data_IF_957021049736
#
_entry.id   IF_957021049736
#
_cell.length_a   1.000
_cell.length_b   1.000
_cell.length_c   1.000
_cell.angle_alpha   90.00
_cell.angle_beta   90.00
_cell.angle_gamma   90.00
#
_symmetry.space_group_name_H-M   'P 1'
#
loop_
_entity.id
_entity.type
_entity.pdbx_description
1 polymer ?
#
# COMPACT_ATOMS: atom_id res chain seq x y z
N UNK A 1 53.66 -23.33 24.40
CA UNK A 1 53.34 -22.31 25.94
C UNK A 1 52.26 -21.41 25.68
N UNK A 2 51.44 -21.21 26.42
CA UNK A 2 51.01 -21.88 27.52
C UNK A 2 49.54 -22.28 28.04
N UNK A 3 48.97 -22.96 28.94
CA UNK A 3 47.86 -23.74 29.37
C UNK A 3 46.83 -22.67 30.23
N UNK A 4 45.80 -22.78 29.77
CA UNK A 4 44.67 -22.18 30.92
C UNK A 4 43.65 -23.82 30.68
N UNK A 5 43.25 -24.30 31.51
CA UNK A 5 42.04 -24.91 31.97
C UNK A 5 41.54 -24.70 33.42
N UNK A 6 39.90 -24.14 33.14
CA UNK A 6 39.12 -25.33 34.12
C UNK A 6 37.85 -25.44 33.41
N UNK A 7 37.16 -26.64 33.81
CA UNK A 7 35.88 -27.07 33.16
C UNK A 7 35.35 -27.17 34.68
N UNK A 8 33.85 -26.71 34.56
CA UNK A 8 32.97 -27.33 35.79
C UNK A 8 31.10 -27.56 34.91
N UNK A 9 31.17 -28.83 35.09
CA UNK A 9 29.75 -29.46 34.46
C UNK A 9 29.22 -30.03 35.76
N UNK A 10 27.72 -30.04 35.89
CA UNK A 10 26.88 -30.38 36.87
C UNK A 10 25.52 -30.52 36.25
N UNK A 11 24.95 -31.46 35.72
CA UNK A 11 23.68 -32.02 35.98
C UNK A 11 22.88 -33.52 36.14
N UNK A 12 21.77 -33.10 37.07
CA UNK A 12 20.50 -33.90 37.19
C UNK A 12 20.89 -34.68 38.29
N UNK A 13 19.54 -35.35 38.91
CA UNK A 13 18.70 -36.31 39.43
C UNK A 13 18.91 -36.60 40.57
N UNK A 14 17.77 -36.96 41.46
CA UNK A 14 16.39 -37.59 40.99
C UNK A 14 15.42 -37.55 42.99
N UNK A 15 14.65 -37.69 42.60
CA UNK A 15 13.34 -38.86 43.52
C UNK A 15 13.01 -37.99 44.87
N UNK A 16 12.02 -37.88 44.59
CA UNK A 16 10.45 -37.87 45.66
C UNK A 16 10.40 -39.18 46.31
N UNK A 17 9.57 -40.48 46.93
CA UNK A 17 8.19 -39.27 47.41
C UNK A 17 7.99 -40.04 49.10
N UNK A 18 6.30 -39.37 49.26
CA UNK A 18 4.97 -39.85 50.26
C UNK A 18 5.29 -38.95 51.66
N UNK A 19 3.71 -39.45 51.76
CA UNK A 19 2.62 -39.04 51.61
C UNK A 19 1.64 -39.09 52.66
N UNK A 20 0.36 -38.08 53.04
CA UNK A 20 -0.68 -38.29 53.59
C UNK A 20 -0.49 -38.76 55.04
N UNK A 21 -1.41 -37.82 56.08
CA UNK A 21 -2.62 -38.07 56.86
C UNK A 21 -3.24 -36.69 57.07
N UNK A 22 -4.68 -37.04 57.25
CA UNK A 22 -5.63 -36.24 57.27
C UNK A 22 -5.85 -35.86 59.07
N UNK A 23 -6.78 -35.45 59.29
CA UNK A 23 -7.67 -35.19 60.31
C UNK A 23 -8.22 -33.35 60.81
N UNK A 24 -9.46 -33.07 59.92
CA UNK A 24 -10.40 -32.58 60.30
C UNK A 24 -11.06 -32.35 61.54
N UNK A 25 -11.61 -31.14 62.60
CA UNK A 25 -11.99 -29.86 61.67
C UNK A 25 -12.50 -29.14 63.09
N UNK A 26 -12.37 -27.75 62.98
CA UNK A 26 -13.67 -27.30 63.86
C UNK A 26 -13.82 -25.49 63.32
N UNK A 27 -14.88 -25.33 63.45
CA UNK A 27 -15.76 -24.07 62.79
C UNK A 27 -15.71 -22.73 63.00
N UNK A 28 -15.29 -21.80 62.68
CA UNK A 28 -16.31 -20.55 62.77
C UNK A 28 -16.44 -19.35 62.18
N UNK A 29 -17.92 -19.20 61.54
CA UNK A 29 -17.99 -18.26 60.84
C UNK A 29 -17.96 -17.28 61.33
N UNK A 30 -17.02 -16.37 60.32
CA UNK A 30 -16.78 -15.20 60.37
C UNK A 30 -17.00 -14.37 59.11
N UNK A 31 -18.17 -13.60 59.01
CA UNK A 31 -18.40 -12.56 57.68
C UNK A 31 -17.41 -11.39 57.47
N UNK A 32 -16.55 -12.07 56.48
CA UNK A 32 -16.30 -11.04 55.74
C UNK A 32 -16.58 -10.38 54.04
N UNK A 33 -16.94 -9.20 53.99
CA UNK A 33 -17.68 -8.21 53.48
C UNK A 33 -16.68 -8.18 52.11
N UNK A 34 -17.21 -8.81 51.14
CA UNK A 34 -17.46 -8.97 49.33
C UNK A 34 -16.58 -7.19 49.44
N UNK A 35 -15.17 -7.41 49.04
CA UNK A 35 -14.42 -6.19 48.25
C UNK A 35 -14.79 -7.22 46.93
N UNK A 36 -15.19 -6.81 46.09
CA UNK A 36 -15.48 -7.63 44.87
C UNK A 36 -14.19 -6.25 44.51
N UNK A 37 -12.45 -6.57 43.75
CA UNK A 37 -12.09 -6.44 42.96
C UNK A 37 -12.59 -5.87 41.57
N UNK A 38 -13.07 -4.29 41.78
CA UNK A 38 -13.23 -4.15 40.17
C UNK A 38 -12.41 -4.08 38.87
N UNK A 39 -12.35 -5.53 38.51
CA UNK A 39 -12.06 -5.51 37.33
C UNK A 39 -12.49 -4.41 36.40
N UNK A 40 -12.01 -3.52 36.30
CA UNK A 40 -11.73 -2.13 35.40
C UNK A 40 -11.61 -3.20 33.91
N UNK A 41 -13.05 -3.22 33.54
CA UNK A 41 -12.74 -4.12 32.41
C UNK A 41 -12.03 -2.94 31.39
N UNK A 42 -10.91 -3.92 31.25
CA UNK A 42 -10.30 -2.80 29.97
C UNK A 42 -10.92 -2.48 28.90
N UNK A 43 -11.24 -1.30 28.23
CA UNK A 43 -11.95 -1.62 26.77
C UNK A 43 -11.45 -1.91 25.99
N UNK A 44 -11.41 -2.73 24.77
CA UNK A 44 -11.20 -3.59 23.89
C UNK A 44 -9.74 -2.63 23.59
N UNK A 45 -8.91 -2.75 23.46
CA UNK A 45 -7.83 -2.22 22.53
C UNK A 45 -8.51 -2.65 20.97
N UNK A 46 -8.29 -0.93 20.88
CA UNK A 46 -9.01 -0.84 19.42
C UNK A 46 -7.90 -1.34 18.37
N UNK A 47 -8.39 -1.94 17.80
CA UNK A 47 -7.62 -2.61 16.72
C UNK A 47 -7.10 -1.35 15.67
N UNK A 48 -5.61 -1.65 15.42
CA UNK A 48 -5.42 -0.92 13.82
C UNK A 48 -6.35 -1.52 12.43
N UNK A 49 -7.24 -0.58 12.03
CA UNK A 49 -7.66 -1.64 11.04
C UNK A 49 -7.61 -0.91 9.61
N UNK A 50 -5.91 -0.99 9.60
CA UNK A 50 -4.91 -0.76 8.32
C UNK A 50 -4.66 0.48 8.46
N UNK A 51 -5.40 1.42 9.13
CA UNK A 51 -5.51 2.65 9.11
C UNK A 51 -4.05 3.63 9.06
N UNK A 52 -3.16 2.80 8.24
CA UNK A 52 -1.92 3.57 8.43
C UNK A 52 -1.25 3.19 6.67
N UNK A 53 -1.18 4.33 6.45
CA UNK A 53 -0.38 4.73 5.09
C UNK A 53 0.60 5.87 4.52
N UNK A 54 0.83 5.68 3.67
CA UNK A 54 2.39 7.27 3.24
C UNK A 54 1.51 8.23 3.09
N UNK A 55 1.17 9.34 3.24
CA UNK A 55 0.45 10.31 2.53
C UNK A 55 0.34 11.67 3.20
N UNK A 56 -0.35 12.72 3.05
CA UNK A 56 -0.40 13.90 3.03
C UNK A 56 -1.56 14.05 4.24
N UNK A 57 -1.73 14.55 5.02
CA UNK A 57 -2.99 15.20 5.71
C UNK A 57 -3.29 16.51 5.74
N UNK A 58 -4.96 17.03 5.46
CA UNK A 58 -5.47 18.07 5.14
C UNK A 58 -5.53 18.72 6.83
N UNK A 59 -5.08 19.82 6.74
CA UNK A 59 -4.66 20.95 7.70
C UNK A 59 -3.58 21.14 8.69
N UNK A 60 -3.41 21.69 9.38
CA UNK A 60 -1.92 21.80 10.26
C UNK A 60 -2.10 21.29 11.39
N UNK A 61 -3.42 20.09 11.65
CA UNK A 61 -3.59 19.56 12.84
C UNK A 61 -4.15 20.70 14.22
N UNK A 62 -4.59 20.28 15.50
CA UNK A 62 -4.51 21.01 16.94
C UNK A 62 -3.18 21.12 17.22
N UNK A 63 -1.97 20.27 16.93
CA UNK A 63 -0.50 20.79 17.77
C UNK A 63 -0.09 20.06 16.67
N UNK A 64 0.97 21.31 16.49
CA UNK A 64 2.58 20.09 15.75
C UNK A 64 3.23 20.40 16.95
N UNK A 65 4.18 19.43 16.89
CA UNK A 65 5.42 19.31 17.74
C UNK A 65 6.82 18.81 16.58
N UNK A 66 8.12 18.65 17.32
CA UNK A 66 9.29 18.26 16.69
C UNK A 66 9.15 16.84 16.94
N UNK A 67 9.63 15.65 16.13
CA UNK A 67 9.67 14.09 16.41
C UNK A 67 10.76 13.92 15.07
N UNK A 68 11.77 13.14 15.55
CA UNK A 68 12.64 12.69 14.93
C UNK A 68 12.60 11.43 14.55
N UNK A 69 11.61 10.58 15.05
CA UNK A 69 11.04 9.35 14.28
C UNK A 69 9.37 9.29 14.23
N UNK A 70 8.88 8.57 13.01
CA UNK A 70 7.37 8.46 13.99
C UNK A 70 6.91 7.69 14.45
N UNK A 71 7.50 6.79 15.39
CA UNK A 71 7.51 6.17 16.61
C UNK A 71 7.41 7.08 17.42
N UNK A 72 8.00 8.01 17.68
CA UNK A 72 8.07 9.29 18.83
C UNK A 72 6.49 10.07 18.78
N UNK A 73 6.31 10.20 17.21
CA UNK A 73 4.58 11.06 16.94
C UNK A 73 3.99 10.27 16.81
N UNK A 74 3.69 8.90 16.76
CA UNK A 74 2.56 8.15 17.35
C UNK A 74 2.84 7.96 18.77
N UNK A 75 3.83 7.77 19.41
CA UNK A 75 3.96 8.17 20.70
C UNK A 75 2.75 8.89 21.63
N UNK A 76 3.29 10.62 20.95
CA UNK A 76 2.68 11.34 21.62
C UNK A 76 1.64 11.48 20.94
N UNK A 77 0.51 11.47 19.96
CA UNK A 77 -0.90 11.12 19.70
C UNK A 77 -1.34 10.11 20.63
N UNK A 78 -0.38 9.14 21.04
CA UNK A 78 -1.49 7.89 21.39
C UNK A 78 -1.28 8.15 23.25
N UNK A 79 -0.49 9.04 23.73
CA UNK A 79 -0.22 9.03 24.94
C UNK A 79 -1.35 11.06 25.03
N UNK A 80 -2.12 11.02 24.18
CA UNK A 80 -2.60 12.43 24.36
C UNK A 80 -4.43 11.99 24.44
N UNK A 81 -4.93 12.15 25.71
CA UNK A 81 -6.33 12.24 25.02
C UNK A 81 -7.14 12.95 24.62
N UNK A 82 -7.66 12.44 23.00
CA UNK A 82 -8.64 13.49 22.49
C UNK A 82 -7.42 13.40 20.42
N UNK A 83 -6.21 13.16 20.50
CA UNK A 83 -5.77 12.79 19.25
C UNK A 83 -6.56 11.40 18.50
N UNK A 84 -6.67 11.79 17.52
CA UNK A 84 -7.27 10.54 16.39
C UNK A 84 -6.68 10.17 15.51
N UNK A 85 -6.00 10.79 14.72
CA UNK A 85 -5.07 10.60 13.98
C UNK A 85 -3.52 11.80 13.90
N UNK A 86 -2.34 10.98 13.76
CA UNK A 86 -1.04 11.79 13.12
C UNK A 86 -0.55 11.56 11.77
N UNK A 87 0.33 12.80 11.79
CA UNK A 87 1.29 12.50 10.82
C UNK A 87 2.70 12.98 10.99
N UNK A 88 3.31 12.79 10.47
CA UNK A 88 5.19 12.65 10.42
C UNK A 88 5.74 12.41 9.25
N UNK A 89 6.25 13.62 9.32
CA UNK A 89 7.25 13.68 8.05
C UNK A 89 8.80 13.58 8.40
N UNK A 90 9.50 12.83 8.04
CA UNK A 90 11.19 12.32 7.74
C UNK A 90 12.05 13.83 8.01
N UNK A 91 11.53 14.76 7.42
CA UNK A 91 11.96 16.25 7.54
C UNK A 91 11.83 16.96 9.24
N UNK A 92 11.33 16.54 10.58
CA UNK A 92 11.00 16.32 11.60
C UNK A 92 10.04 16.71 12.35
N UNK A 93 8.90 17.03 10.99
CA UNK A 93 7.64 17.18 11.60
C UNK A 93 6.36 16.35 12.36
N UNK A 94 6.23 16.41 13.22
CA UNK A 94 4.78 15.74 13.68
C UNK A 94 3.33 16.57 13.98
N UNK A 95 2.71 16.20 13.56
CA UNK A 95 1.11 17.03 13.81
C UNK A 95 -0.02 15.99 14.05
N UNK A 96 -0.69 16.87 15.39
CA UNK A 96 -1.89 15.22 15.57
C UNK A 96 -3.39 16.00 15.33
N UNK A 97 -3.75 15.35 15.42
CA UNK A 97 -5.38 15.86 14.65
C UNK A 97 -6.65 14.98 15.41
N UNK A 98 -7.71 16.34 15.63
CA UNK A 98 -8.50 15.48 16.64
C UNK A 98 -9.49 14.98 16.08
N UNK A 99 -9.58 15.26 14.55
CA UNK A 99 -10.38 14.62 13.42
C UNK A 99 -10.42 12.71 13.03
N UNK A 100 -11.05 12.44 12.37
CA UNK A 100 -10.79 10.96 12.19
C UNK A 100 -9.69 10.38 10.85
N UNK A 101 -8.67 9.32 10.90
CA UNK A 101 -8.00 9.60 10.13
C UNK A 101 -8.28 9.73 8.80
N UNK A 102 -9.37 9.19 8.40
CA UNK A 102 -10.39 9.02 6.99
C UNK A 102 -10.53 10.36 6.62
N UNK A 103 -11.16 11.30 7.52
CA UNK A 103 -11.51 13.02 7.08
C UNK A 103 -10.07 13.77 6.86
N UNK A 104 -8.83 13.65 7.07
CA UNK A 104 -7.80 14.20 6.68
C UNK A 104 -6.55 13.20 5.87
N UNK A 105 -6.68 12.06 5.65
CA UNK A 105 -5.96 11.15 5.20
C UNK A 105 -6.09 11.40 3.83
N UNK A 106 -4.73 11.78 3.19
CA UNK A 106 -4.34 11.56 1.32
C UNK A 106 -3.45 10.83 1.30
N UNK A 107 -3.77 9.52 0.55
CA UNK A 107 -2.72 8.70 0.37
C UNK A 107 -1.56 9.39 -0.57
N UNK A 108 -0.59 9.21 -0.83
CA UNK A 108 0.53 9.65 -1.65
C UNK A 108 1.46 8.31 -1.54
N UNK A 109 2.44 9.08 -2.62
CA UNK A 109 3.22 7.58 -2.65
C UNK A 109 4.89 8.54 -2.11
N UNK A 110 4.51 9.85 -1.17
CA UNK A 110 5.80 10.25 -0.63
C UNK A 110 6.40 9.17 0.34
N UNK A 111 7.34 9.14 0.12
CA UNK A 111 8.53 7.73 1.23
C UNK A 111 8.50 8.71 2.61
N UNK A 112 8.51 9.72 2.78
CA UNK A 112 9.21 10.75 3.43
C UNK A 112 8.11 11.10 4.30
N UNK A 113 6.67 10.50 4.39
CA UNK A 113 5.44 11.13 5.12
C UNK A 113 5.22 9.66 5.50
N UNK A 114 4.28 9.65 6.75
CA UNK A 114 3.72 8.83 7.25
C UNK A 114 2.74 9.22 7.83
N UNK A 115 1.46 8.45 7.90
CA UNK A 115 0.30 8.66 8.51
C UNK A 115 -0.61 7.81 9.17
N UNK A 116 -0.68 7.52 9.91
CA UNK A 116 -1.80 6.57 10.95
C UNK A 116 -3.34 6.94 11.69
N UNK A 117 -4.10 6.49 12.02
CA UNK A 117 -4.99 6.82 13.12
C UNK A 117 -4.36 6.20 14.61
N UNK A 118 -5.13 7.13 15.50
CA UNK A 118 -4.65 6.74 16.76
C UNK A 118 -3.87 5.55 17.24
N UNK A 119 -4.50 4.16 16.65
CA UNK A 119 -4.55 3.13 17.14
C UNK A 119 -3.46 2.08 16.24
N UNK A 120 -2.80 2.89 15.72
CA UNK A 120 -2.04 2.34 14.68
C UNK A 120 -0.75 2.82 14.45
N UNK A 121 0.26 2.36 15.00
CA UNK A 121 1.58 2.12 15.56
C UNK A 121 2.21 2.12 13.69
N UNK A 122 3.53 2.76 13.45
CA UNK A 122 4.36 2.20 12.62
C UNK A 122 4.34 1.02 12.49
N UNK A 123 4.68 0.53 13.39
CA UNK A 123 4.88 -1.23 13.19
C UNK A 123 3.74 -1.86 12.57
N UNK A 124 2.69 -1.29 12.41
CA UNK A 124 1.54 -1.70 11.53
C UNK A 124 1.76 -1.36 10.09
N UNK A 125 2.33 -0.74 9.60
CA UNK A 125 3.10 0.00 8.45
C UNK A 125 3.64 -1.32 7.73
N UNK A 126 2.95 -1.76 6.77
CA UNK A 126 3.61 -2.83 5.86
C UNK A 126 4.40 -2.21 4.20
N UNK A 127 5.36 -1.85 3.68
CA UNK A 127 5.83 -0.89 2.80
C UNK A 127 5.64 -2.21 1.27
N UNK A 128 5.40 -1.03 0.40
CA UNK A 128 5.01 -1.79 -0.86
C UNK A 128 5.93 -3.15 -1.37
N UNK A 129 7.61 -3.19 -0.89
CA UNK A 129 8.81 -4.31 -0.94
C UNK A 129 8.51 -4.45 -3.18
N UNK A 130 8.71 -3.65 -4.04
CA UNK A 130 8.26 -4.11 -4.63
C UNK A 130 6.82 -5.24 -5.19
N UNK A 131 6.14 -5.35 -4.44
CA UNK A 131 4.60 -6.18 -4.32
C UNK A 131 3.90 -5.30 -5.37
N UNK A 132 4.64 -5.14 -6.19
CA UNK A 132 3.43 -4.56 -7.56
C UNK A 132 4.03 -4.67 -9.07
N UNK A 133 3.17 -5.20 -10.66
CA UNK A 133 3.07 -6.09 -11.35
C UNK A 133 1.95 -6.19 -12.17
N UNK A 134 2.40 -6.96 -13.66
CA UNK A 134 1.47 -7.37 -14.48
C UNK A 134 1.09 -8.59 -13.95
N UNK A 135 0.06 -9.16 -13.84
CA UNK A 135 -0.58 -10.64 -13.64
C UNK A 135 -1.60 -10.60 -13.70
N UNK A 136 -2.77 -11.53 -12.72
CA UNK A 136 -4.46 -11.77 -12.28
C UNK A 136 -4.24 -12.33 -10.95
N UNK A 137 -5.23 -12.47 -10.47
CA UNK A 137 -6.06 -12.21 -9.34
C UNK A 137 -6.88 -13.46 -9.74
N UNK A 138 -7.14 -14.88 -9.08
CA UNK A 138 -8.78 -15.26 -9.52
C UNK A 138 -9.42 -15.49 -8.87
N UNK A 139 -9.14 -14.77 -7.65
CA UNK A 139 -10.10 -14.96 -6.27
C UNK A 139 -11.35 -13.96 -6.81
N UNK A 140 -12.27 -14.13 -6.39
CA UNK A 140 -13.46 -13.17 -6.41
C UNK A 140 -13.09 -11.55 -5.64
N UNK A 141 -13.31 -10.62 -5.67
CA UNK A 141 -13.18 -9.18 -5.09
C UNK A 141 -13.85 -9.01 -4.20
N UNK A 142 -13.39 -8.44 -3.19
CA UNK A 142 -14.24 -8.30 -2.12
C UNK A 142 -15.36 -6.72 -2.30
N UNK A 143 -14.54 -5.82 -3.28
CA UNK A 143 -14.95 -4.86 -3.28
C UNK A 143 -14.72 -4.49 -4.96
N UNK A 144 -15.62 -4.34 -5.45
CA UNK A 144 -15.33 -3.57 -6.90
C UNK A 144 -15.98 -2.15 -7.15
N UNK A 145 -15.18 -1.21 -7.38
CA UNK A 145 -15.09 -0.25 -7.92
C UNK A 145 -15.42 0.40 -9.56
N UNK A 146 -16.35 0.76 -9.99
CA UNK A 146 -16.19 1.09 -11.39
C UNK A 146 -15.95 2.81 -11.28
N UNK A 147 -15.71 3.38 -12.74
CA UNK A 147 -15.79 4.64 -13.35
C UNK A 147 -14.15 5.23 -12.75
N UNK A 148 -13.17 4.09 -12.46
CA UNK A 148 -12.02 4.35 -11.64
C UNK A 148 -11.11 4.87 -12.90
N UNK A 149 -10.87 5.64 -13.42
CA UNK A 149 -10.21 6.29 -14.74
C UNK A 149 -8.37 5.96 -14.40
N UNK A 150 -7.96 6.17 -13.45
CA UNK A 150 -6.48 5.84 -13.25
C UNK A 150 -6.32 4.62 -12.19
N UNK A 151 -5.32 4.18 -12.23
CA UNK A 151 -4.49 2.96 -11.75
C UNK A 151 -4.21 2.94 -10.23
N UNK A 152 -3.64 4.44 -10.57
CA UNK A 152 -2.94 5.06 -8.58
C UNK A 152 -4.37 4.92 -7.78
N UNK A 153 -5.57 5.67 -8.58
CA UNK A 153 -6.51 6.07 -7.54
C UNK A 153 -7.17 4.51 -7.37
N UNK A 154 -6.86 3.44 -8.33
CA UNK A 154 -7.38 2.16 -7.60
C UNK A 154 -6.30 1.71 -6.05
N UNK A 155 -5.00 2.23 -6.32
CA UNK A 155 -4.12 1.95 -5.09
C UNK A 155 -4.80 2.65 -4.00
N UNK A 156 -4.97 3.96 -4.11
CA UNK A 156 -5.90 4.87 -2.84
C UNK A 156 -6.91 4.54 -2.51
N UNK A 157 -7.85 4.22 -3.70
CA UNK A 157 -9.35 3.80 -2.63
C UNK A 157 -8.80 2.10 -1.59
N UNK A 158 -7.88 1.03 -2.27
CA UNK A 158 -7.48 -0.03 -1.62
C UNK A 158 -6.85 0.90 0.00
N UNK A 159 -5.79 1.70 -0.55
CA UNK A 159 -5.40 2.18 0.80
C UNK A 159 -6.59 2.96 1.59
N UNK A 160 -7.69 3.89 1.83
CA UNK A 160 -8.65 4.29 2.23
C UNK A 160 -9.53 3.00 2.92
N UNK A 161 -9.45 1.94 2.05
CA UNK A 161 -10.09 0.78 2.38
C UNK A 161 -10.07 -0.54 3.42
N UNK A 162 -9.95 -0.03 4.86
CA UNK A 162 -9.32 -1.00 6.10
C UNK A 162 -9.05 -2.78 5.41
N UNK A 163 -9.92 -3.20 4.99
CA UNK A 163 -10.65 -4.26 4.20
C UNK A 163 -9.41 -4.83 3.28
N UNK A 164 -9.00 -3.79 2.19
CA UNK A 164 -8.23 -3.95 1.07
C UNK A 164 -6.54 -4.04 1.53
N UNK A 165 -6.42 -5.57 1.18
CA UNK A 165 -4.74 -5.37 1.35
C UNK A 165 -3.72 -5.55 -0.08
N UNK A 166 -4.88 -5.69 -1.57
CA UNK A 166 -4.21 -5.78 -2.54
C UNK A 166 -5.36 -5.60 -3.47
N UNK A 167 -5.05 -4.87 -4.50
CA UNK A 167 -5.52 -4.46 -5.60
C UNK A 167 -5.12 -4.75 -6.92
N UNK A 168 -6.34 -4.68 -7.95
CA UNK A 168 -5.94 -4.98 -9.40
C UNK A 168 -6.78 -4.02 -10.14
N UNK A 169 -5.98 -3.54 -11.65
CA UNK A 169 -6.37 -2.21 -11.83
C UNK A 169 -7.09 -2.89 -13.47
N UNK A 170 -8.08 -2.51 -14.16
CA UNK A 170 -8.33 -3.28 -14.77
C UNK A 170 -8.90 -2.17 -15.86
N UNK A 171 -8.24 -1.39 -17.02
CA UNK A 171 -8.26 -0.64 -17.64
C UNK A 171 -9.21 -0.73 -18.92
N UNK A 172 -9.51 -1.68 -18.93
CA UNK A 172 -10.74 -1.96 -20.36
C UNK A 172 -11.66 -1.94 -19.55
N UNK A 173 -12.46 -1.70 -18.34
CA UNK A 173 -13.67 -1.90 -17.89
C UNK A 173 -13.74 -0.22 -16.77
N UNK A 174 -12.34 0.27 -17.26
CA UNK A 174 -11.83 1.16 -15.92
C UNK A 174 -12.91 1.18 -14.44
N UNK A 175 -12.27 -0.22 -14.08
CA UNK A 175 -12.99 -0.95 -12.52
C UNK A 175 -11.56 -1.48 -11.87
N UNK A 176 -11.61 -0.85 -10.74
CA UNK A 176 -10.43 -1.35 -9.61
C UNK A 176 -11.16 -2.47 -8.59
N UNK A 177 -10.51 -3.40 -8.70
CA UNK A 177 -10.78 -5.01 -7.83
C UNK A 177 -10.14 -4.84 -6.76
N UNK A 178 -10.75 -5.15 -5.28
CA UNK A 178 -9.78 -4.80 -4.68
C UNK A 178 -10.44 -6.40 -3.79
N UNK A 179 -8.91 -6.90 -2.71
CA UNK A 179 -8.77 -8.31 -2.07
C UNK A 179 -8.26 -7.98 -0.99
N UNK A 180 -8.55 -9.65 -0.56
CA UNK A 180 -7.80 -9.17 1.58
C UNK A 180 -6.60 -10.56 0.80
N UNK A 181 -6.33 -10.49 1.68
CA UNK A 181 -4.90 -11.70 1.56
C UNK A 181 -3.45 -11.11 1.39
N UNK A 182 -2.66 -11.97 1.04
CA UNK A 182 -1.00 -11.53 1.15
C UNK A 182 -1.19 -11.34 -0.67
N UNK A 183 -0.47 -10.56 -1.10
CA UNK A 183 -0.09 -10.57 -2.46
C UNK A 183 1.03 -11.63 -3.06
N UNK A 184 1.96 -12.03 -2.55
CA UNK A 184 2.34 -13.18 -3.05
C UNK A 184 1.62 -14.31 -3.15
N UNK A 185 0.18 -14.35 -2.08
CA UNK A 185 -0.12 -15.94 -2.63
C UNK A 185 -1.63 -15.44 -3.09
N UNK A 186 -2.11 -14.68 -3.41
CA UNK A 186 -2.99 -14.31 -4.40
C UNK A 186 -2.81 -14.48 -5.64
N UNK A 187 -1.47 -13.04 -5.98
CA UNK A 187 -0.97 -12.67 -7.29
C UNK A 187 -0.67 -14.06 -8.24
N UNK A 188 -1.02 -13.95 -9.40
CA UNK A 188 -0.07 -14.58 -10.41
C UNK A 188 0.64 -14.12 -11.41
N UNK A 189 2.04 -13.50 -11.37
CA UNK A 189 2.75 -13.53 -12.67
C UNK A 189 2.28 -13.35 -13.71
N UNK A 190 2.09 -12.85 -14.96
CA UNK A 190 2.33 -13.01 -16.41
C UNK A 190 3.20 -14.43 -16.74
N UNK A 191 4.06 -15.20 -15.84
CA UNK A 191 4.24 -16.13 -16.78
C UNK A 191 3.44 -17.40 -16.78
N UNK A 192 2.56 -17.40 -16.20
CA UNK A 192 0.91 -18.77 -16.64
C UNK A 192 0.30 -18.18 -17.39
N UNK A 193 0.14 -18.37 -18.56
CA UNK A 193 -1.22 -18.29 -19.34
C UNK A 193 -2.45 -18.96 -18.95
N UNK A 194 -3.19 -17.95 -18.13
CA UNK A 194 -4.65 -18.18 -18.37
C UNK A 194 -4.99 -16.98 -17.33
N UNK A 195 -5.57 -15.51 -18.38
CA UNK A 195 -6.46 -14.41 -17.75
C UNK A 195 -5.81 -13.27 -18.47
N UNK A 196 -6.93 -12.27 -18.39
CA UNK A 196 -6.67 -10.73 -18.65
C UNK A 196 -5.37 -10.16 -18.00
N UNK A 197 -4.74 -10.04 -18.62
CA UNK A 197 -3.59 -9.00 -17.63
C UNK A 197 -3.84 -7.99 -17.45
N UNK A 198 -3.43 -7.72 -16.09
CA UNK A 198 -3.88 -6.82 -15.08
C UNK A 198 -2.78 -6.11 -14.27
N UNK A 199 -2.49 -4.49 -14.30
CA UNK A 199 -1.55 -4.09 -13.20
C UNK A 199 -2.29 -4.60 -11.97
N UNK A 200 -1.41 -4.79 -10.98
CA UNK A 200 -1.80 -5.45 -9.64
C UNK A 200 -0.90 -5.16 -8.20
N UNK A 201 -1.08 -4.54 -7.20
CA UNK A 201 -0.20 -4.19 -6.52
C UNK A 201 -0.55 -4.56 -4.65
N UNK A 202 0.00 -4.93 -3.96
CA UNK A 202 -0.59 -4.63 -2.50
C UNK A 202 -0.78 -3.10 -1.83
N UNK A 203 -1.77 -3.28 -0.86
CA UNK A 203 -2.39 -2.08 -0.59
C UNK A 203 -1.19 -1.09 -0.27
N UNK A 204 0.17 -1.03 0.25
CA UNK A 204 1.17 0.04 0.26
C UNK A 204 1.86 0.70 -1.39
N UNK A 205 1.67 -0.05 -2.57
CA UNK A 205 2.43 -0.18 -3.89
C UNK A 205 0.70 0.56 -4.64
N UNK A 206 1.68 2.07 -5.04
CA UNK A 206 0.84 2.64 -5.71
C UNK A 206 1.64 2.28 -7.24
N UNK A 207 0.96 2.56 -8.32
CA UNK A 207 1.21 2.63 -10.02
C UNK A 207 2.58 3.62 -9.83
N UNK A 208 2.63 4.61 -9.24
CA UNK A 208 3.74 5.49 -8.87
C UNK A 208 5.17 5.03 -8.58
N UNK A 209 4.77 3.68 -8.03
CA UNK A 209 6.27 2.71 -7.46
C UNK A 209 6.35 1.96 -8.51
N UNK A 210 6.13 1.07 -9.52
CA UNK A 210 5.76 0.51 -10.86
C UNK A 210 7.09 0.76 -11.47
N UNK A 211 8.14 0.25 -11.28
CA UNK A 211 9.70 0.28 -12.13
C UNK A 211 9.75 -0.11 -13.53
N UNK A 212 8.73 0.95 -14.61
CA UNK A 212 8.51 0.20 -16.11
C UNK A 212 9.70 0.09 -16.35
N UNK A 213 10.06 -1.04 -17.30
CA UNK A 213 11.59 -1.39 -17.90
C UNK A 213 10.92 -0.33 -19.31
N UNK A 214 11.77 0.55 -19.24
CA UNK A 214 12.05 1.82 -20.30
C UNK A 214 13.30 1.33 -20.78
N UNK A 215 13.38 1.00 -22.80
CA UNK A 215 14.15 1.14 -23.19
C UNK A 215 14.59 2.35 -23.61
N UNK A 216 15.57 2.21 -24.62
CA UNK A 216 16.29 3.38 -25.17
C UNK A 216 15.20 3.28 -26.43
N UNK A 217 14.25 4.65 -26.67
CA UNK A 217 13.45 4.88 -28.04
C UNK A 217 14.32 4.39 -29.14
N UNK A 218 15.55 4.20 -29.25
CA UNK A 218 16.27 3.80 -30.62
C UNK A 218 15.71 4.59 -31.88
N UNK A 219 15.70 5.76 -31.62
CA UNK A 219 15.26 7.02 -32.70
C UNK A 219 13.44 6.32 -32.78
N UNK A 220 12.46 5.42 -32.39
CA UNK A 220 11.14 5.68 -32.65
C UNK A 220 10.23 6.45 -31.63
N UNK A 221 10.24 7.66 -32.37
CA UNK A 221 9.44 8.81 -31.87
C UNK A 221 9.01 9.27 -33.58
N UNK A 222 7.58 8.70 -33.55
CA UNK A 222 7.30 8.92 -34.88
C UNK A 222 6.25 10.21 -35.11
N UNK A 223 5.64 10.81 -35.80
CA UNK A 223 5.57 12.15 -36.32
C UNK A 223 4.24 11.81 -37.45
N UNK A 224 3.12 11.16 -36.76
CA UNK A 224 2.19 11.11 -37.92
C UNK A 224 0.76 11.67 -37.95
N UNK A 225 0.49 11.18 -39.22
CA UNK A 225 -1.11 11.86 -39.57
C UNK A 225 -1.87 11.05 -40.99
N UNK A 226 -2.66 9.97 -40.14
CA UNK A 226 -3.68 9.45 -40.50
C UNK A 226 -4.43 8.71 -39.93
N UNK A 227 -5.53 8.53 -39.87
CA UNK A 227 -6.06 8.00 -38.85
C UNK A 227 -6.04 6.70 -38.46
N UNK A 228 -5.66 7.09 -37.04
CA UNK A 228 -5.04 6.07 -35.65
C UNK A 228 -6.45 5.41 -35.81
N UNK A 229 -6.35 4.06 -34.97
CA UNK A 229 -7.85 3.24 -34.83
C UNK A 229 -8.19 3.93 -33.75
N UNK A 230 -9.77 3.40 -33.18
CA UNK A 230 -10.21 4.00 -32.10
C UNK A 230 -8.96 3.93 -30.78
N UNK A 231 -8.51 4.79 -30.38
CA UNK A 231 -7.65 4.52 -29.07
C UNK A 231 -8.75 3.95 -27.81
N UNK A 232 -7.81 2.77 -27.44
CA UNK A 232 -9.11 2.18 -26.61
C UNK A 232 -8.58 2.95 -25.18
N UNK A 233 -7.84 3.75 -25.03
CA UNK A 233 -8.20 5.10 -23.97
C UNK A 233 -7.61 6.23 -24.37
N UNK A 234 -8.37 7.07 -24.09
CA UNK A 234 -7.87 8.67 -23.87
C UNK A 234 -7.84 9.13 -22.32
N UNK A 235 -6.41 10.09 -22.40
CA UNK A 235 -6.45 10.55 -20.88
C UNK A 235 -5.98 11.96 -21.28
N UNK A 236 -6.43 13.11 -20.40
CA UNK A 236 -6.87 14.25 -21.01
C UNK A 236 -6.00 15.24 -19.49
N UNK A 237 -5.52 13.92 -18.53
CA UNK A 237 -5.09 14.52 -17.37
C UNK A 237 -3.22 14.17 -17.91
N UNK A 238 -3.14 13.34 -18.76
CA UNK A 238 -1.58 13.46 -19.36
C UNK A 238 -0.64 14.09 -20.59
N UNK A 239 -1.06 15.31 -20.25
CA UNK A 239 -0.24 15.86 -21.61
C UNK A 239 1.38 15.73 -22.19
N UNK A 240 1.62 15.59 -21.55
CA UNK A 240 3.42 15.30 -21.74
C UNK A 240 4.04 14.10 -22.27
N UNK A 241 4.83 13.95 -22.80
CA UNK A 241 5.54 12.90 -23.81
C UNK A 241 5.94 11.94 -22.43
N UNK A 242 6.10 12.49 -21.28
CA UNK A 242 6.95 11.46 -20.70
C UNK A 242 5.66 10.57 -19.30
N UNK A 243 4.62 11.99 -19.31
CA UNK A 243 3.15 11.28 -18.55
C UNK A 243 2.31 10.45 -19.37
N UNK A 244 2.44 10.52 -20.93
CA UNK A 244 1.67 9.70 -21.72
C UNK A 244 2.41 8.21 -21.71
N UNK A 245 4.12 8.22 -22.10
CA UNK A 245 4.71 7.12 -22.06
C UNK A 245 4.85 6.27 -21.05
N UNK A 246 4.55 6.81 -19.89
CA UNK A 246 4.63 6.37 -18.11
C UNK A 246 2.67 5.77 -18.42
N UNK A 247 2.11 6.63 -18.80
CA UNK A 247 0.31 5.93 -18.75
C UNK A 247 0.33 4.37 -19.53
N UNK A 248 1.14 4.56 -20.55
CA UNK A 248 1.60 3.46 -21.78
C UNK A 248 2.12 2.04 -20.66
N UNK A 249 2.78 2.53 -19.86
CA UNK A 249 4.17 1.43 -19.58
C UNK A 249 3.12 0.35 -18.62
N UNK A 250 2.10 1.46 -17.55
CA UNK A 250 1.70 1.02 -16.80
C UNK A 250 0.04 0.58 -17.40
N UNK A 251 -0.26 0.28 -18.41
CA UNK A 251 -1.64 -0.09 -18.56
C UNK A 251 -1.44 -0.81 -19.62
N UNK A 252 -2.16 -2.33 -18.86
CA UNK A 252 -1.54 -3.69 -19.46
C UNK A 252 -2.07 -4.46 -20.97
N UNK A 253 -2.79 -3.22 -21.59
CA UNK A 253 -3.62 -3.63 -22.95
C UNK A 253 -2.60 -2.25 -23.80
N UNK A 254 -1.82 -1.44 -23.45
CA UNK A 254 -0.84 -0.41 -24.24
C UNK A 254 0.14 -1.07 -24.58
N UNK A 255 -0.25 -1.04 -25.77
CA UNK A 255 1.56 -1.25 -27.05
C UNK A 255 1.85 -0.57 -27.53
N UNK A 256 1.15 0.94 -27.65
CA UNK A 256 1.43 1.96 -28.43
C UNK A 256 0.80 3.28 -27.72
N UNK A 257 1.34 4.67 -27.66
CA UNK A 257 0.86 5.68 -26.59
C UNK A 257 1.40 6.73 -27.95
N UNK A 258 0.80 7.98 -27.97
CA UNK A 258 0.65 9.01 -28.41
C UNK A 258 -0.06 10.43 -28.03
N UNK A 259 0.61 11.70 -28.09
CA UNK A 259 0.33 13.15 -27.97
C UNK A 259 0.35 13.96 -29.50
N UNK A 260 -0.88 14.32 -30.08
CA UNK A 260 -1.16 14.68 -30.79
C UNK A 260 -0.65 16.65 -30.36
N UNK A 261 0.43 17.06 -31.58
CA UNK A 261 1.03 18.45 -31.18
C UNK A 261 -0.32 19.96 -31.75
N UNK A 262 -0.55 20.37 -30.38
CA UNK A 262 -1.96 21.05 -30.38
C UNK A 262 -3.00 20.66 -29.59
N UNK A 263 -2.99 19.62 -29.43
CA UNK A 263 -4.12 18.62 -28.34
C UNK A 263 -3.61 17.60 -27.32
N UNK A 264 -3.89 18.15 -25.94
CA UNK A 264 -3.14 17.44 -25.40
C UNK A 264 -3.50 16.29 -24.21
N UNK A 265 -4.35 15.84 -25.14
CA UNK A 265 -4.63 14.54 -24.61
C UNK A 265 -3.78 13.00 -24.60
N UNK A 266 -3.60 12.51 -24.02
CA UNK A 266 -2.95 11.00 -24.36
C UNK A 266 -3.87 10.26 -24.69
N UNK A 267 -3.28 9.38 -25.32
CA UNK A 267 -4.23 8.09 -26.69
C UNK A 267 -3.19 7.04 -25.96
N UNK A 268 -4.07 5.94 -26.15
CA UNK A 268 -3.27 4.44 -25.76
C UNK A 268 -3.89 3.40 -26.74
N UNK A 269 -3.53 2.61 -27.61
CA UNK A 269 -3.62 1.86 -28.40
C UNK A 269 -3.04 0.35 -28.17
N UNK A 270 -3.56 -0.30 -28.73
CA UNK A 270 -3.29 -2.28 -28.54
C UNK A 270 -2.59 -2.82 -29.51
N UNK A 271 -2.36 -1.71 -30.66
CA UNK A 271 -1.28 -1.99 -32.00
C UNK A 271 -0.25 -1.91 -31.12
N UNK A 272 0.82 -2.65 -32.81
CA UNK A 272 1.95 -2.36 -32.54
C UNK A 272 2.91 -1.64 -33.17
N UNK A 273 3.31 -0.92 -32.95
CA UNK A 273 4.13 0.63 -32.89
C UNK A 273 4.87 0.55 -34.77
N UNK A 274 5.19 -0.78 -34.93
CA UNK A 274 5.96 -0.75 -36.22
C UNK A 274 4.85 -1.06 -37.42
N UNK A 275 3.57 -1.18 -37.16
CA UNK A 275 2.34 -1.25 -37.55
C UNK A 275 1.72 -0.18 -38.48
N UNK A 276 2.03 0.45 -37.96
CA UNK A 276 1.15 2.18 -37.96
C UNK A 276 1.88 3.37 -38.33
N UNK A 277 2.96 3.21 -38.75
CA UNK A 277 4.13 4.16 -39.37
C UNK A 277 3.71 5.20 -40.56
N UNK A 278 3.35 6.37 -41.34
CA UNK A 278 3.44 7.21 -42.34
C UNK A 278 4.29 8.21 -41.77
N UNK A 279 4.95 8.84 -42.70
CA UNK A 279 5.80 9.70 -42.36
C UNK A 279 5.59 11.25 -42.39
N UNK A 280 5.10 11.77 -41.91
CA UNK A 280 3.80 13.46 -41.82
C UNK A 280 3.76 13.73 -39.81
N UNK A 281 4.44 14.90 -40.03
CA UNK A 281 4.57 15.47 -38.82
C UNK A 281 3.25 16.50 -37.92
N UNK A 282 2.45 15.77 -37.39
CA UNK A 282 1.42 16.21 -36.77
C UNK A 282 1.53 15.77 -35.22
N UNK A 283 2.47 14.09 -34.44
CA UNK A 283 1.92 14.25 -33.76
C UNK A 283 3.44 13.91 -32.84
N UNK A 284 3.33 12.96 -31.13
CA UNK A 284 4.81 12.20 -30.84
C UNK A 284 4.00 10.97 -30.66
N UNK A 285 4.74 10.33 -30.94
CA UNK A 285 4.23 8.56 -30.55
C UNK A 285 5.48 7.75 -30.21
N UNK A 286 5.43 6.63 -29.64
CA UNK A 286 6.19 5.64 -29.01
C UNK A 286 5.57 4.51 -28.40
N UNK A 287 6.49 3.31 -28.46
CA UNK A 287 5.71 2.10 -28.28
C UNK A 287 5.86 2.17 -26.74
N UNK A 288 5.10 1.45 -25.81
CA UNK A 288 4.92 0.95 -24.58
C UNK A 288 6.07 1.08 -23.58
N UNK A 289 7.15 0.63 -24.08
CA UNK A 289 8.72 0.67 -23.49
C UNK A 289 9.78 1.97 -23.79
N UNK A 290 8.83 2.63 -24.38
CA UNK A 290 9.48 3.59 -24.95
C UNK A 290 8.90 4.96 -24.08
N UNK A 291 10.22 5.61 -23.14
CA UNK A 291 9.77 6.86 -22.57
C UNK A 291 10.87 7.70 -22.34
N UNK A 292 10.91 9.06 -22.09
CA UNK A 292 12.10 9.90 -21.71
C UNK A 292 12.34 9.09 -20.15
N UNK A 293 13.40 9.26 -19.63
CA UNK A 293 13.85 9.27 -18.15
C UNK A 293 13.13 10.03 -17.27
#
# INVERSE_FOLDING_TARGET
MGLVNLKYTGQIASQAPKRASVSKALSTTETTTTAAATTTSAAPVAQCNNEIYRGTAQGEGYKTTDASTDQECYEACFEEDGCHAWWFSAAGSCKLYTESFSDIASPTNERDNLMGSHNCSPDDYTPCNDEIGFGYISQSPILQTSQVVLERDCAHLCMKNGQCTVWQYDSSSATCNMFSGSFSDIFTSQASQEGSVMLAGSRSCSSDLFKPQLGSCNGKMSWSAESWGDSHRTLSQYTTVATCARACSIDPLCQTWLIWAGYSDCYLYTGLFDDIIDDRDIATAGSRNCGVP
#
